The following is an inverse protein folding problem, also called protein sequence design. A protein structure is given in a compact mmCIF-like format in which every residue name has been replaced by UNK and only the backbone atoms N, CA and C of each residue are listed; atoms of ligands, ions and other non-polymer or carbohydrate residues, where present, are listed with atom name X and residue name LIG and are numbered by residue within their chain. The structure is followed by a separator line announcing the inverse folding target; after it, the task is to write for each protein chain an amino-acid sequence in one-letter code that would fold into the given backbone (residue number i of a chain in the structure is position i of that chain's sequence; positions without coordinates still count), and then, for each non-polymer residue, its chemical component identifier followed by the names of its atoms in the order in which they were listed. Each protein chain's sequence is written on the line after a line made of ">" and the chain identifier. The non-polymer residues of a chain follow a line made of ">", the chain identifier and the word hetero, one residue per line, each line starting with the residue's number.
data_IF_158090812605
#
_entry.id   IF_158090812605
#
_cell.length_a   1.000
_cell.length_b   1.000
_cell.length_c   1.000
_cell.angle_alpha   90.00
_cell.angle_beta   90.00
_cell.angle_gamma   90.00
#
_symmetry.space_group_name_H-M   'P 1'
#
loop_
_entity.id
_entity.type
_entity.pdbx_description
1 polymer ?
#
# COMPACT_ATOMS: atom_id res chain seq x y z
N UNK A 1 42.62 -49.63 -60.60
CA UNK A 1 42.72 -48.32 -60.29
C UNK A 1 43.99 -48.04 -59.86
N UNK A 2 44.68 -46.82 -60.04
CA UNK A 2 46.06 -47.13 -59.70
C UNK A 2 46.63 -46.90 -58.22
N UNK A 3 47.54 -47.72 -57.34
CA UNK A 3 47.82 -47.05 -56.29
C UNK A 3 48.07 -45.76 -55.69
N UNK A 4 48.63 -44.87 -56.64
CA UNK A 4 49.19 -43.30 -56.58
C UNK A 4 48.10 -42.69 -56.38
N UNK A 5 47.07 -43.20 -57.20
CA UNK A 5 45.51 -42.29 -57.40
C UNK A 5 44.58 -42.71 -55.62
N UNK A 6 44.98 -43.86 -55.38
CA UNK A 6 44.23 -44.50 -53.69
C UNK A 6 44.85 -43.46 -52.98
N UNK A 7 46.23 -43.62 -52.75
CA UNK A 7 46.94 -42.76 -51.45
C UNK A 7 46.69 -41.25 -51.74
N UNK A 8 46.78 -40.72 -53.07
CA UNK A 8 46.17 -39.24 -53.31
C UNK A 8 44.83 -39.18 -52.59
N UNK A 9 44.07 -39.68 -52.95
CA UNK A 9 42.77 -39.81 -52.22
C UNK A 9 42.52 -40.06 -51.13
N UNK A 10 43.14 -40.53 -50.69
CA UNK A 10 43.56 -41.03 -48.93
C UNK A 10 44.13 -39.88 -48.11
N UNK A 11 45.16 -39.14 -48.68
CA UNK A 11 45.53 -37.85 -47.94
C UNK A 11 44.72 -36.82 -48.15
N UNK A 12 43.83 -36.89 -49.33
CA UNK A 12 42.55 -35.64 -49.76
C UNK A 12 41.87 -35.84 -48.37
N UNK A 13 41.13 -36.81 -48.00
CA UNK A 13 40.41 -37.47 -47.24
C UNK A 13 40.85 -37.17 -45.52
N UNK A 14 42.05 -37.06 -45.21
CA UNK A 14 42.97 -36.80 -44.14
C UNK A 14 43.21 -35.67 -43.72
N UNK A 15 42.95 -34.87 -44.91
CA UNK A 15 43.11 -33.29 -44.95
C UNK A 15 42.16 -32.60 -44.89
N UNK A 16 41.18 -32.85 -45.35
CA UNK A 16 39.87 -32.40 -45.20
C UNK A 16 39.44 -32.71 -43.27
N UNK A 17 39.52 -34.55 -43.22
CA UNK A 17 38.81 -34.55 -41.93
C UNK A 17 39.31 -33.57 -40.78
N UNK A 18 40.63 -33.45 -40.90
CA UNK A 18 41.74 -32.59 -40.21
C UNK A 18 41.61 -31.25 -40.24
N UNK A 19 41.07 -30.76 -41.10
CA UNK A 19 40.59 -29.06 -41.11
C UNK A 19 39.30 -29.04 -40.82
N UNK A 20 38.35 -29.59 -41.12
CA UNK A 20 37.04 -29.62 -40.32
C UNK A 20 37.20 -29.74 -38.99
N UNK A 21 37.40 -30.60 -38.43
CA UNK A 21 37.92 -30.44 -37.07
C UNK A 21 38.53 -29.50 -36.10
N UNK A 22 39.67 -28.76 -37.23
CA UNK A 22 39.41 -27.37 -36.80
C UNK A 22 38.79 -26.57 -36.73
N UNK A 23 38.07 -26.54 -37.85
CA UNK A 23 37.03 -25.20 -38.25
C UNK A 23 35.84 -26.08 -37.03
N UNK A 24 35.38 -27.09 -37.06
CA UNK A 24 34.53 -27.20 -35.69
C UNK A 24 34.82 -26.53 -34.62
N UNK A 25 36.14 -26.97 -33.89
CA UNK A 25 36.56 -26.76 -32.80
C UNK A 25 36.39 -25.04 -32.35
N UNK A 26 36.99 -24.03 -33.99
CA UNK A 26 36.87 -23.16 -33.73
C UNK A 26 35.57 -22.28 -33.35
N UNK A 27 34.56 -23.01 -34.31
CA UNK A 27 33.03 -22.71 -34.47
C UNK A 27 32.38 -23.15 -32.97
N UNK A 28 32.73 -23.98 -32.47
CA UNK A 28 32.37 -24.42 -31.37
C UNK A 28 32.99 -23.27 -29.85
N UNK A 29 34.42 -23.35 -30.00
CA UNK A 29 34.65 -22.54 -29.40
C UNK A 29 34.11 -20.50 -29.12
N UNK A 30 33.75 -20.54 -30.63
CA UNK A 30 32.93 -19.05 -30.55
C UNK A 30 32.11 -19.28 -30.33
N UNK A 31 31.06 -20.01 -30.28
CA UNK A 31 29.55 -20.13 -29.95
C UNK A 31 29.53 -19.93 -28.17
N UNK A 32 30.80 -20.74 -27.86
CA UNK A 32 30.81 -20.84 -26.31
C UNK A 32 30.98 -19.36 -25.79
N UNK A 33 31.75 -18.53 -26.35
CA UNK A 33 32.13 -17.49 -26.05
C UNK A 33 31.01 -16.25 -26.08
N UNK A 34 30.52 -16.44 -26.96
CA UNK A 34 29.20 -15.67 -26.95
C UNK A 34 28.08 -16.07 -26.43
N UNK A 35 27.68 -17.32 -25.66
CA UNK A 35 26.62 -17.97 -24.70
C UNK A 35 27.61 -17.19 -23.55
N UNK A 36 28.66 -17.04 -23.10
CA UNK A 36 29.08 -16.25 -21.85
C UNK A 36 28.97 -15.04 -21.74
N UNK A 37 28.95 -14.55 -22.83
CA UNK A 37 28.31 -13.22 -22.65
C UNK A 37 26.82 -12.79 -22.28
N UNK A 38 26.23 -14.14 -22.84
CA UNK A 38 25.04 -14.04 -22.90
C UNK A 38 24.36 -14.37 -21.68
N UNK A 39 24.70 -15.42 -20.94
CA UNK A 39 24.73 -15.88 -19.25
C UNK A 39 24.63 -14.81 -18.46
N UNK A 40 26.07 -13.86 -18.96
CA UNK A 40 25.97 -12.70 -18.05
C UNK A 40 25.19 -11.60 -18.52
N UNK A 41 25.00 -11.10 -19.20
CA UNK A 41 23.55 -10.27 -19.48
C UNK A 41 22.20 -10.93 -18.86
N UNK A 42 22.03 -12.19 -18.73
CA UNK A 42 20.84 -13.02 -18.44
C UNK A 42 21.01 -12.21 -16.72
N UNK A 43 22.55 -12.99 -16.48
CA UNK A 43 21.84 -12.82 -14.91
C UNK A 43 22.12 -11.08 -14.10
N UNK A 44 22.39 -10.27 -15.31
CA UNK A 44 22.43 -8.96 -14.73
C UNK A 44 21.15 -8.50 -15.05
N UNK A 45 20.17 -8.69 -15.93
CA UNK A 45 18.66 -8.99 -16.03
C UNK A 45 18.14 -9.21 -14.68
N UNK A 46 18.32 -10.73 -14.61
CA UNK A 46 17.62 -11.46 -13.19
C UNK A 46 17.73 -10.36 -11.74
N UNK A 47 18.97 -9.96 -11.91
CA UNK A 47 18.91 -9.40 -10.14
C UNK A 47 18.49 -7.99 -10.13
N UNK A 48 17.88 -7.27 -11.12
CA UNK A 48 17.56 -6.25 -11.13
C UNK A 48 15.78 -6.11 -11.05
N UNK A 49 14.86 -7.75 -11.29
CA UNK A 49 13.84 -7.51 -11.14
C UNK A 49 13.24 -7.91 -9.66
N UNK A 50 13.88 -8.38 -8.85
CA UNK A 50 13.70 -9.00 -7.65
C UNK A 50 13.99 -8.11 -6.59
N UNK A 51 14.50 -6.90 -6.93
CA UNK A 51 14.61 -5.62 -6.38
C UNK A 51 13.70 -4.63 -6.95
N UNK A 52 13.24 -4.74 -8.38
CA UNK A 52 12.23 -3.90 -9.00
C UNK A 52 10.79 -3.90 -8.52
N UNK A 53 10.44 -5.32 -8.50
CA UNK A 53 9.73 -6.17 -7.53
C UNK A 53 8.89 -5.71 -5.85
N UNK A 54 9.66 -5.28 -4.97
CA UNK A 54 10.20 -5.18 -4.22
C UNK A 54 9.58 -3.79 -4.16
N UNK A 55 10.58 -2.75 -4.74
CA UNK A 55 10.06 -1.40 -4.91
C UNK A 55 8.40 -1.23 -5.35
N UNK A 56 8.43 -1.95 -6.47
CA UNK A 56 6.96 -1.49 -7.02
C UNK A 56 6.01 -1.85 -5.97
N UNK A 57 5.76 -3.44 -5.30
CA UNK A 57 5.17 -3.68 -4.46
C UNK A 57 4.86 -2.53 -3.08
N UNK A 58 5.98 -1.80 -2.69
CA UNK A 58 6.34 -0.86 -1.81
C UNK A 58 5.64 0.79 -1.97
N UNK A 59 6.23 0.67 -3.39
CA UNK A 59 5.11 2.11 -3.97
C UNK A 59 3.72 1.67 -4.27
N UNK A 60 3.25 0.37 -5.08
CA UNK A 60 1.80 0.42 -5.09
C UNK A 60 1.16 0.43 -3.59
N UNK A 61 2.11 -0.18 -2.40
CA UNK A 61 1.20 0.30 -1.22
C UNK A 61 0.84 1.72 -0.64
N UNK A 62 1.91 2.81 -1.13
CA UNK A 62 1.47 4.50 -1.03
C UNK A 62 1.19 4.97 -1.63
N UNK A 63 0.67 4.46 -2.63
CA UNK A 63 -0.34 5.06 -3.59
C UNK A 63 -1.79 5.20 -3.80
N UNK A 64 -2.41 4.09 -2.44
CA UNK A 64 -3.79 3.62 -2.19
C UNK A 64 -4.21 5.11 -1.28
N UNK A 65 -3.66 6.06 -0.67
CA UNK A 65 -4.20 7.14 0.04
C UNK A 65 -4.86 8.22 -0.93
N UNK A 66 -4.80 8.37 -1.87
CA UNK A 66 -5.47 9.23 -2.95
C UNK A 66 -6.68 9.06 -3.44
N UNK A 67 -7.81 7.74 -3.03
CA UNK A 67 -9.08 7.66 -3.49
C UNK A 67 -10.17 9.19 -3.95
N UNK A 68 -9.83 9.65 -4.78
CA UNK A 68 -10.23 10.63 -5.51
C UNK A 68 -12.51 10.96 -5.15
N UNK A 69 -12.35 11.76 -5.19
CA UNK A 69 -13.74 12.18 -4.17
C UNK A 69 -14.91 11.63 -5.31
N UNK A 70 -15.82 10.49 -5.41
CA UNK A 70 -16.79 10.31 -5.31
C UNK A 70 -17.61 10.48 -3.74
N UNK A 71 -17.14 11.22 -3.00
CA UNK A 71 -17.58 11.07 -1.36
C UNK A 71 -18.72 11.94 -1.49
N UNK A 72 -19.74 11.08 -1.33
CA UNK A 72 -21.28 11.57 -0.88
C UNK A 72 -20.98 13.02 0.38
N UNK A 73 -20.56 13.85 0.46
CA UNK A 73 -20.42 14.85 1.43
C UNK A 73 -21.39 15.08 2.07
N UNK A 74 -21.74 14.43 3.46
CA UNK A 74 -22.34 14.76 4.38
C UNK A 74 -22.09 15.45 5.22
N UNK A 75 -22.84 16.69 5.78
CA UNK A 75 -22.69 17.58 6.80
C UNK A 75 -22.00 16.88 8.04
N UNK A 76 -20.89 17.66 9.12
CA UNK A 76 -20.47 17.21 10.00
C UNK A 76 -21.42 17.23 11.21
N UNK A 77 -22.79 17.74 11.53
CA UNK A 77 -23.43 17.66 12.57
C UNK A 77 -24.10 16.54 12.21
N UNK A 78 -24.89 16.22 11.08
CA UNK A 78 -25.86 15.16 10.59
C UNK A 78 -24.52 13.90 10.97
N UNK A 79 -23.48 13.86 10.62
CA UNK A 79 -22.56 13.00 10.83
C UNK A 79 -22.26 12.32 12.64
N UNK A 80 -22.51 13.51 13.27
CA UNK A 80 -22.30 13.89 14.67
C UNK A 80 -24.03 13.62 15.42
N UNK A 81 -24.88 13.52 14.59
CA UNK A 81 -25.92 13.21 15.27
C UNK A 81 -26.29 11.43 14.99
N UNK A 82 -25.57 11.20 13.79
CA UNK A 82 -25.54 9.67 13.49
C UNK A 82 -25.17 8.67 14.73
N UNK A 83 -23.57 9.48 14.87
CA UNK A 83 -23.09 8.60 16.19
C UNK A 83 -23.62 8.58 17.38
N UNK A 84 -23.76 9.66 17.51
CA UNK A 84 -24.82 10.06 18.78
C UNK A 84 -25.69 8.67 18.83
N UNK A 85 -26.75 8.86 17.91
CA UNK A 85 -28.06 7.61 17.67
C UNK A 85 -27.06 6.54 18.16
N UNK A 86 -26.11 6.36 17.76
CA UNK A 86 -25.36 4.81 17.68
C UNK A 86 -24.94 4.72 19.23
N UNK A 87 -24.53 5.40 20.42
CA UNK A 87 -24.49 5.74 21.20
C UNK A 87 -25.60 5.45 22.07
N UNK A 88 -26.62 5.49 21.91
CA UNK A 88 -27.91 5.44 22.41
C UNK A 88 -28.06 4.38 22.47
N UNK A 89 -28.05 3.08 21.33
CA UNK A 89 -27.42 1.86 21.34
C UNK A 89 -28.45 1.39 20.05
N UNK A 90 -28.87 2.19 19.09
CA UNK A 90 -29.39 1.70 17.78
C UNK A 90 -28.23 1.05 17.00
N UNK A 91 -28.83 0.11 16.58
CA UNK A 91 -27.84 -0.96 16.01
C UNK A 91 -27.46 -0.11 14.39
N UNK A 92 -26.51 -0.46 13.95
CA UNK A 92 -25.54 0.05 12.96
C UNK A 92 -26.42 -0.32 11.45
N UNK A 93 -27.20 -1.74 11.56
CA UNK A 93 -27.51 -1.89 10.41
C UNK A 93 -29.51 -1.23 10.15
N UNK A 94 -29.78 -0.77 11.29
CA UNK A 94 -31.07 0.25 11.35
C UNK A 94 -30.63 1.43 10.40
N UNK A 95 -29.76 1.92 11.41
CA UNK A 95 -29.56 3.64 10.83
C UNK A 95 -28.40 3.32 9.52
N UNK A 96 -28.18 2.51 8.92
CA UNK A 96 -28.04 2.52 7.57
C UNK A 96 -29.13 1.95 6.30
N UNK A 97 -30.40 1.60 7.04
CA UNK A 97 -31.90 1.42 6.29
C UNK A 97 -32.34 2.79 6.83
N UNK A 98 -32.57 3.37 7.33
CA UNK A 98 -33.77 4.89 8.16
C UNK A 98 -33.02 5.44 7.41
N UNK A 99 -31.37 5.97 6.82
CA UNK A 99 -31.00 7.13 6.90
C UNK A 99 -29.96 7.06 5.43
N UNK A 100 -30.17 6.15 5.11
CA UNK A 100 -29.45 5.16 3.44
C UNK A 100 -28.10 5.51 3.52
N UNK A 101 -27.47 5.50 4.64
CA UNK A 101 -25.86 5.44 4.94
C UNK A 101 -24.88 4.34 4.61
N UNK A 102 -24.42 4.45 4.12
CA UNK A 102 -22.85 2.66 3.65
C UNK A 102 -22.62 2.80 5.47
N UNK A 103 -22.61 1.15 5.83
CA UNK A 103 -22.28 1.03 7.33
C UNK A 103 -21.19 1.06 7.17
N UNK A 104 -19.66 1.19 6.37
CA UNK A 104 -18.63 1.72 6.05
C UNK A 104 -18.64 3.20 6.05
N UNK A 105 -19.41 3.48 5.74
CA UNK A 105 -19.41 5.10 6.40
C UNK A 105 -19.24 5.23 7.86
N UNK A 106 -20.61 5.07 7.96
CA UNK A 106 -21.01 5.14 9.51
C UNK A 106 -19.84 4.57 10.68
N UNK A 107 -19.70 3.13 10.45
CA UNK A 107 -18.17 2.70 10.98
C UNK A 107 -17.06 3.85 11.19
N UNK A 108 -16.82 4.38 9.66
CA UNK A 108 -15.32 5.41 9.66
C UNK A 108 -15.88 6.37 10.79
N UNK A 109 -16.99 7.05 11.01
CA UNK A 109 -17.50 7.73 11.52
C UNK A 109 -17.45 7.96 12.91
N UNK A 110 -18.01 6.72 13.27
CA UNK A 110 -18.17 5.83 14.45
C UNK A 110 -16.34 6.04 15.11
N UNK A 111 -15.80 5.46 14.16
CA UNK A 111 -14.21 5.37 14.69
C UNK A 111 -13.72 7.36 14.83
N UNK A 112 -13.77 7.91 14.03
CA UNK A 112 -13.07 9.69 13.77
C UNK A 112 -13.69 10.24 14.79
N UNK A 113 -15.17 10.14 15.52
CA UNK A 113 -15.82 10.39 16.07
C UNK A 113 -15.22 10.39 17.71
N UNK A 114 -15.07 8.92 17.39
CA UNK A 114 -14.23 8.47 19.20
C UNK A 114 -12.79 8.49 19.73
N UNK A 115 -12.15 8.79 18.21
CA UNK A 115 -10.62 9.42 18.22
C UNK A 115 -10.52 10.46 19.05
N UNK A 116 -11.53 11.50 18.07
CA UNK A 116 -11.53 13.17 18.67
C UNK A 116 -12.35 13.33 20.26
N UNK A 117 -13.10 12.25 20.51
CA UNK A 117 -12.86 12.17 21.91
C UNK A 117 -11.70 11.60 23.02
N UNK A 118 -11.07 10.99 22.09
CA UNK A 118 -9.94 10.87 23.01
C UNK A 118 -8.63 11.40 22.71
N UNK A 119 -8.57 12.68 21.58
CA UNK A 119 -7.50 13.55 21.91
C UNK A 119 -7.92 14.66 22.97
N UNK A 120 -8.81 15.05 23.41
CA UNK A 120 -9.51 15.52 24.71
C UNK A 120 -8.40 15.14 25.60
N UNK A 121 -6.93 14.90 25.31
CA UNK A 121 -6.28 14.61 26.51
C UNK A 121 -5.69 15.85 27.00
N UNK A 122 -6.92 17.39 27.45
CA UNK A 122 -6.48 18.03 28.10
C UNK A 122 -8.04 17.66 29.49
N UNK A 123 -6.84 17.54 30.57
CA UNK A 123 -7.92 17.90 31.64
C UNK A 123 -9.23 19.00 32.07
N UNK A 124 -9.81 18.71 31.47
CA UNK A 124 -11.70 19.45 31.83
C UNK A 124 -12.21 19.39 32.98
N UNK A 125 -11.72 18.55 34.06
CA UNK A 125 -12.50 17.60 35.13
C UNK A 125 -12.45 18.31 36.32
N UNK A 126 -11.66 19.50 36.36
CA UNK A 126 -11.42 19.39 37.84
C UNK A 126 -11.63 21.17 37.85
N UNK A 127 -10.88 21.91 36.95
CA UNK A 127 -10.87 23.45 36.94
C UNK A 127 -11.89 23.88 36.16
N UNK A 128 -12.96 23.18 35.84
CA UNK A 128 -14.31 23.72 34.74
C UNK A 128 -15.20 23.69 35.86
N UNK A 129 -15.09 22.78 36.98
CA UNK A 129 -16.26 22.32 37.93
C UNK A 129 -15.83 23.39 38.88
N UNK A 130 -15.08 23.68 39.05
CA UNK A 130 -14.79 24.67 40.45
C UNK A 130 -15.09 26.31 39.95
N UNK A 131 -14.79 26.44 38.71
CA UNK A 131 -15.34 27.88 37.97
C UNK A 131 -16.83 27.55 37.45
N UNK A 132 -17.80 26.29 37.56
CA UNK A 132 -18.80 25.98 37.29
C UNK A 132 -19.84 26.53 38.86
N UNK A 133 -19.29 25.67 40.13
CA UNK A 133 -19.71 26.22 41.02
C UNK A 133 -19.30 27.43 41.89
N UNK A 134 -18.45 28.12 41.44
CA UNK A 134 -18.34 29.74 41.63
C UNK A 134 -19.24 30.39 41.12
N UNK A 135 -19.69 30.13 40.09
CA UNK A 135 -20.81 30.68 39.10
C UNK A 135 -21.86 30.80 40.01
N UNK A 136 -22.16 29.41 40.20
CA UNK A 136 -23.55 28.89 40.63
C UNK A 136 -23.75 29.60 41.79
N UNK A 137 -23.17 29.36 42.89
CA UNK A 137 -22.94 30.42 44.54
C UNK A 137 -22.99 31.86 44.16
N UNK A 138 -22.54 32.73 43.05
CA UNK A 138 -22.62 34.04 43.35
C UNK A 138 -24.26 34.22 42.65
N UNK A 139 -24.57 33.72 41.89
CA UNK A 139 -25.87 34.01 40.81
C UNK A 139 -27.36 33.85 42.09
N UNK A 140 -26.95 32.53 43.42
CA UNK A 140 -28.19 32.36 44.27
C UNK A 140 -28.07 33.69 45.14
N UNK A 141 -26.61 34.27 45.91
CA UNK A 141 -26.68 35.47 46.17
C UNK A 141 -27.49 36.84 45.38
N UNK A 142 -27.51 36.88 44.18
CA UNK A 142 -28.08 37.50 43.99
C UNK A 142 -29.23 37.54 43.76
N UNK A 143 -30.02 36.61 43.50
CA UNK A 143 -31.63 35.78 43.69
C UNK A 143 -32.17 36.47 44.97
N UNK A 144 -30.80 36.07 45.96
CA UNK A 144 -31.44 36.27 47.27
C UNK A 144 -31.74 37.82 47.79
N UNK A 145 -30.95 38.52 47.30
CA UNK A 145 -31.11 39.84 46.80
C UNK A 145 -32.11 40.62 46.58
N UNK A 146 -32.44 40.42 45.12
CA UNK A 146 -33.70 40.24 44.42
C UNK A 146 -35.02 40.13 44.81
N UNK A 147 -34.66 38.87 45.87
CA UNK A 147 -36.53 38.37 46.52
C UNK A 147 -36.50 39.14 47.70
N UNK A 148 -35.65 39.88 48.28
CA UNK A 148 -35.57 40.59 49.61
C UNK A 148 -35.86 42.28 49.65
N UNK A 149 -35.91 42.38 48.15
CA UNK A 149 -36.29 43.89 47.66
C UNK A 149 -37.86 43.79 47.48
#
# INVERSE_FOLDING_TARGET
>A
MNAKNIFKMEMYKNIMDKTYMIVLAVFISLSLLLNFSWLAVWSYTIKVDRKLCVIICLLRHKKERTFMSGFKRYDEDFKQSLVNLYQTGKTQTELCKDYGVSSSALAKWIKQYSQVRLEDNTVLTAKQIQELQKRNAQLEEENLILKKA
#
